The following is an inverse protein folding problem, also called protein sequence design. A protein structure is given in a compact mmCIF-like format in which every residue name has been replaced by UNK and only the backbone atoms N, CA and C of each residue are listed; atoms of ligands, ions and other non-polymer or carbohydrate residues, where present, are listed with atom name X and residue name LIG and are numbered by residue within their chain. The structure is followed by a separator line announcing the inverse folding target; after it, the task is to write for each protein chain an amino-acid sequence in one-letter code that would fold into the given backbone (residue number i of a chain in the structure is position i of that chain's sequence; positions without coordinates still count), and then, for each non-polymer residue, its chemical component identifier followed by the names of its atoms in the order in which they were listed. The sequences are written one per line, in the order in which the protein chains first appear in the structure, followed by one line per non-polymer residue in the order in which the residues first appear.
data_IF_570527925791
#
_entry.id   IF_570527925791
#
_cell.length_a   1.000
_cell.length_b   1.000
_cell.length_c   1.000
_cell.angle_alpha   90.00
_cell.angle_beta   90.00
_cell.angle_gamma   90.00
#
_symmetry.space_group_name_H-M   'P 1'
#
loop_
_entity.id
_entity.type
_entity.pdbx_description
1 polymer ?
#
# COMPACT_ATOMS: atom_id res chain seq x y z
N UNK A 1 -15.01 20.05 -4.67
CA UNK A 1 -13.45 20.65 -4.88
C UNK A 1 -12.36 20.33 -3.90
N UNK A 2 -11.47 20.85 -4.68
CA UNK A 2 -9.93 19.99 -3.58
C UNK A 2 -9.88 21.05 -2.36
N UNK A 3 -9.47 20.83 -1.28
CA UNK A 3 -9.45 20.94 0.18
C UNK A 3 -8.09 22.00 -0.06
N UNK A 4 -8.62 23.44 0.75
CA UNK A 4 -7.27 24.68 0.32
C UNK A 4 -6.56 24.34 1.06
N UNK A 5 -6.48 23.83 2.17
CA UNK A 5 -5.35 23.63 3.02
C UNK A 5 -4.87 21.93 3.71
N UNK A 6 -3.85 21.54 4.14
CA UNK A 6 -3.35 20.06 4.90
C UNK A 6 -4.36 19.94 5.45
N UNK A 7 -4.31 18.24 6.13
CA UNK A 7 -5.39 17.69 7.04
C UNK A 7 -4.22 17.56 8.16
N UNK A 8 -3.35 18.09 9.01
CA UNK A 8 -2.80 17.77 10.02
C UNK A 8 -2.71 16.28 10.65
N UNK A 9 -3.54 15.75 10.98
CA UNK A 9 -4.10 14.76 11.49
C UNK A 9 -4.04 13.49 10.60
N UNK A 10 -4.11 13.73 9.41
CA UNK A 10 -4.27 13.01 8.06
C UNK A 10 -2.41 12.73 8.05
N UNK A 11 -1.82 13.67 7.92
CA UNK A 11 -0.55 13.57 7.66
C UNK A 11 -0.05 12.90 9.31
N UNK A 12 -0.03 13.03 10.23
CA UNK A 12 0.32 12.52 11.59
C UNK A 12 -0.03 11.23 11.60
N UNK A 13 -1.25 10.55 10.83
CA UNK A 13 -1.67 9.27 10.64
C UNK A 13 -0.63 8.63 9.23
N UNK A 14 -0.46 9.27 8.62
CA UNK A 14 0.83 8.63 7.14
C UNK A 14 2.18 8.65 7.96
N UNK A 15 2.30 8.99 8.65
CA UNK A 15 3.82 9.07 9.27
C UNK A 15 4.04 7.61 10.14
N UNK A 16 2.96 6.87 10.61
CA UNK A 16 2.58 5.75 10.69
C UNK A 16 2.66 4.75 9.57
N UNK A 17 2.75 5.05 8.82
CA UNK A 17 2.94 3.78 7.59
C UNK A 17 4.34 3.75 6.33
N UNK A 18 4.16 2.20 6.58
CA UNK A 18 5.19 1.92 5.87
C UNK A 18 5.13 2.47 4.12
N UNK A 19 6.81 3.27 3.92
CA UNK A 19 6.98 3.34 2.48
C UNK A 19 6.31 4.94 1.99
N UNK A 20 6.25 5.44 3.09
CA UNK A 20 5.12 6.85 2.43
C UNK A 20 6.21 7.99 1.10
N UNK A 21 6.14 8.31 0.76
CA UNK A 21 7.01 9.52 -0.34
C UNK A 21 7.54 10.69 0.69
N UNK A 22 8.33 10.92 1.43
CA UNK A 22 8.39 12.44 2.42
C UNK A 22 8.54 13.56 1.08
N UNK A 23 7.61 13.87 0.83
CA UNK A 23 7.23 15.60 0.22
C UNK A 23 6.22 15.99 0.23
N UNK A 24 6.56 17.31 -0.19
CA UNK A 24 4.80 18.08 0.07
C UNK A 24 4.17 17.72 -0.37
N UNK A 25 4.18 16.79 -1.87
CA UNK A 25 2.89 16.63 -2.91
C UNK A 25 2.07 15.44 -2.26
N UNK A 26 3.12 14.87 -1.44
CA UNK A 26 2.08 13.80 -0.83
C UNK A 26 1.65 13.83 0.50
N UNK A 27 1.80 15.16 1.24
CA UNK A 27 1.23 15.67 2.26
C UNK A 27 -0.25 16.77 1.70
N UNK A 28 -0.17 16.79 0.71
CA UNK A 28 -1.20 17.77 -0.35
C UNK A 28 -1.81 16.68 -1.06
N UNK A 29 -1.38 15.51 -1.25
CA UNK A 29 -2.33 14.48 -1.91
C UNK A 29 -3.14 13.83 -1.12
N UNK A 30 -2.90 13.19 0.33
CA UNK A 30 -3.25 12.42 1.17
C UNK A 30 -4.22 13.79 2.06
N UNK A 31 -4.37 15.16 1.97
CA UNK A 31 -5.05 15.85 2.68
C UNK A 31 -6.25 16.27 1.68
N UNK A 32 -5.92 15.95 0.38
CA UNK A 32 -7.07 16.10 -0.46
C UNK A 32 -6.99 17.56 -1.39
N UNK A 33 -6.02 17.78 -1.22
CA UNK A 33 -5.43 19.08 -1.85
C UNK A 33 -5.03 18.83 -3.20
N UNK A 34 -4.94 20.48 -4.48
CA UNK A 34 -4.45 20.19 -5.49
C UNK A 34 -3.10 19.62 -4.93
N UNK A 35 -2.25 18.74 -6.13
CA UNK A 35 -0.77 18.45 -5.67
C UNK A 35 -0.33 18.33 -6.70
N UNK A 36 0.76 17.77 -7.36
CA UNK A 36 1.55 17.51 -8.52
C UNK A 36 1.87 15.88 -8.47
N UNK A 37 1.20 15.08 -9.14
CA UNK A 37 1.72 13.16 -9.39
C UNK A 37 2.71 13.04 -10.48
N UNK A 38 3.62 14.19 -10.73
CA UNK A 38 4.83 14.25 -11.38
C UNK A 38 6.03 14.82 -10.80
N UNK A 39 5.97 14.66 -9.25
CA UNK A 39 7.00 14.72 -8.51
C UNK A 39 7.89 13.31 -8.39
N UNK A 40 9.11 13.42 -8.16
CA UNK A 40 9.90 12.47 -8.33
C UNK A 40 9.83 11.25 -7.24
N UNK A 41 9.50 11.47 -5.71
CA UNK A 41 9.08 11.36 -5.01
C UNK A 41 7.82 10.62 -5.13
N UNK A 42 6.55 10.82 -5.58
CA UNK A 42 5.63 10.53 -5.83
C UNK A 42 5.58 9.08 -7.20
N UNK A 43 6.26 9.25 -8.22
CA UNK A 43 6.82 8.59 -9.47
C UNK A 43 7.91 7.21 -8.74
N UNK A 44 8.63 7.75 -8.16
CA UNK A 44 9.23 6.27 -7.23
C UNK A 44 8.27 4.96 -6.33
N UNK A 45 7.67 6.59 -5.15
CA UNK A 45 6.75 5.43 -4.84
C UNK A 45 5.55 4.51 -5.57
N UNK A 46 5.01 5.33 -6.81
CA UNK A 46 4.51 4.19 -7.56
C UNK A 46 5.50 2.91 -8.32
N UNK A 47 6.24 3.56 -8.57
CA UNK A 47 7.44 2.67 -9.43
C UNK A 47 7.41 1.36 -8.01
N UNK A 48 8.20 1.98 -7.06
CA UNK A 48 8.26 0.47 -6.11
C UNK A 48 7.12 -0.52 -5.57
N UNK A 49 5.71 0.53 -5.47
CA UNK A 49 4.66 0.01 -4.97
C UNK A 49 4.31 -1.24 -6.48
N UNK A 50 4.36 -1.25 -7.38
CA UNK A 50 4.28 -1.96 -8.72
C UNK A 50 4.98 -2.93 -8.49
N UNK A 51 6.48 -3.00 -8.02
CA UNK A 51 7.92 -4.16 -7.87
C UNK A 51 6.90 -4.75 -7.03
N UNK A 52 6.62 -4.44 -5.99
CA UNK A 52 6.00 -5.13 -5.04
C UNK A 52 4.52 -6.02 -5.28
N UNK A 53 3.69 -5.12 -5.36
CA UNK A 53 2.45 -5.49 -6.37
C UNK A 53 2.42 -7.05 -7.20
N UNK A 54 4.07 -6.90 -7.85
CA UNK A 54 4.52 -7.71 -8.99
C UNK A 54 4.87 -8.99 -7.98
N UNK A 55 5.17 -8.86 -6.90
CA UNK A 55 6.11 -10.03 -5.99
C UNK A 55 5.69 -10.87 -5.34
N UNK A 56 4.13 -10.06 -5.08
CA UNK A 56 2.46 -10.49 -4.18
C UNK A 56 1.72 -11.46 -5.33
N UNK A 57 1.42 -10.62 -6.56
CA UNK A 57 0.84 -11.23 -7.26
C UNK A 57 1.50 -12.54 -8.02
N UNK A 58 2.58 -12.51 -8.45
CA UNK A 58 3.49 -13.73 -8.98
C UNK A 58 4.15 -14.67 -8.39
N UNK A 59 3.69 -14.80 -6.70
CA UNK A 59 4.32 -15.61 -5.70
C UNK A 59 3.79 -17.31 -6.39
N UNK A 60 4.90 -17.76 -6.50
CA UNK A 60 4.57 -19.37 -7.38
C UNK A 60 4.40 -20.16 -6.07
N UNK A 61 3.03 -20.84 -5.97
CA UNK A 61 2.45 -21.61 -5.16
C UNK A 61 3.09 -23.00 -5.07
N UNK A 62 3.71 -23.46 -5.86
CA UNK A 62 4.63 -24.69 -5.87
C UNK A 62 5.67 -24.80 -4.98
N UNK A 63 6.49 -23.67 -5.35
CA UNK A 63 7.72 -22.91 -4.48
C UNK A 63 7.64 -22.99 -2.55
N UNK A 64 6.42 -23.33 -2.49
CA UNK A 64 5.56 -22.88 -0.85
C UNK A 64 4.93 -24.28 -0.51
N UNK A 65 5.15 -24.59 0.62
CA UNK A 65 4.53 -25.43 1.09
C UNK A 65 2.80 -25.09 1.53
N UNK A 66 1.78 -25.46 1.49
CA UNK A 66 0.39 -25.30 2.06
C UNK A 66 0.36 -24.96 3.04
N UNK A 67 1.35 -25.09 4.09
CA UNK A 67 0.95 -24.73 5.15
C UNK A 67 1.67 -23.50 5.69
N UNK A 68 2.48 -22.79 4.62
CA UNK A 68 3.37 -21.89 4.80
C UNK A 68 2.65 -20.68 3.52
N UNK A 69 1.80 -21.18 2.96
CA UNK A 69 1.47 -19.96 1.61
C UNK A 69 1.01 -18.94 1.95
N UNK A 70 -0.05 -18.62 3.33
CA UNK A 70 -0.74 -17.78 4.05
C UNK A 70 0.26 -17.02 4.82
N UNK A 71 1.16 -17.28 5.06
CA UNK A 71 2.26 -16.05 6.04
C UNK A 71 3.11 -15.67 4.83
N UNK A 72 3.13 -17.06 3.97
CA UNK A 72 4.24 -15.83 3.02
C UNK A 72 3.91 -14.84 2.02
N UNK A 73 2.43 -14.91 1.97
CA UNK A 73 1.35 -13.80 0.78
C UNK A 73 1.25 -12.72 1.88
N UNK A 74 1.09 -13.48 3.38
CA UNK A 74 0.80 -12.51 4.17
C UNK A 74 2.28 -11.63 4.56
N UNK A 75 3.50 -11.89 4.61
CA UNK A 75 4.48 -11.51 4.47
C UNK A 75 5.02 -10.23 3.22
N UNK A 76 4.01 -11.05 2.10
CA UNK A 76 4.57 -10.03 0.79
C UNK A 76 3.58 -8.54 0.99
N UNK A 77 2.70 -9.30 1.54
CA UNK A 77 1.35 -8.22 1.75
C UNK A 77 1.74 -6.78 2.18
N UNK A 78 2.34 -7.17 3.72
CA UNK A 78 2.95 -6.53 4.32
C UNK A 78 3.90 -5.18 3.54
N UNK A 79 4.63 -5.65 2.92
CA UNK A 79 5.37 -5.19 1.73
C UNK A 79 4.85 -3.95 1.07
N UNK A 80 3.86 -4.36 0.84
CA UNK A 80 2.70 -3.66 -0.77
C UNK A 80 1.89 -2.72 0.21
N UNK A 81 1.09 -2.93 1.29
CA UNK A 81 0.41 -1.84 1.99
C UNK A 81 1.37 -1.17 2.87
N UNK A 82 0.62 0.02 3.53
CA UNK A 82 1.33 0.81 4.82
C UNK A 82 0.67 0.07 6.43
N UNK A 83 0.11 -0.74 5.95
CA UNK A 83 -0.16 -1.49 7.76
C UNK A 83 -1.56 -2.87 7.07
N UNK A 84 -0.96 -3.60 7.55
CA UNK A 84 -1.83 -5.13 7.56
C UNK A 84 -1.79 -5.72 8.52
N UNK A 85 -3.02 -6.16 9.59
CA UNK A 85 -3.05 -6.82 10.67
C UNK A 85 -2.88 -8.21 10.28
N UNK A 86 -2.91 -9.15 11.15
CA UNK A 86 -2.64 -11.10 11.15
C UNK A 86 -4.31 -11.28 10.32
N UNK A 87 -3.99 -12.68 10.36
CA UNK A 87 -4.89 -13.16 9.57
C UNK A 87 -5.76 -12.92 8.06
N UNK A 88 -4.92 -11.71 7.47
CA UNK A 88 -5.88 -11.02 6.99
C UNK A 88 -4.82 -11.57 5.32
N UNK A 89 -6.09 -11.78 4.51
CA UNK A 89 -5.33 -12.24 2.88
C UNK A 89 -5.88 -11.59 2.33
N UNK A 90 -5.82 -10.93 0.93
CA UNK A 90 -6.17 -10.07 -0.25
C UNK A 90 -6.04 -11.18 -1.65
N UNK A 91 -6.94 -11.88 -2.21
CA UNK A 91 -6.55 -12.69 -3.67
C UNK A 91 -5.34 -11.64 -4.56
N UNK A 92 -5.23 -12.14 -4.97
CA UNK A 92 -4.52 -11.67 -5.90
C UNK A 92 -5.34 -11.94 -7.73
N UNK A 93 -5.17 -10.74 -8.54
CA UNK A 93 -4.22 -9.77 -8.69
C UNK A 93 -4.76 -8.72 -7.77
N UNK A 94 -3.55 -7.84 -6.73
CA UNK A 94 -3.95 -6.88 -6.17
C UNK A 94 -2.90 -5.71 -6.90
N UNK A 95 -3.72 -4.84 -7.46
CA UNK A 95 -2.73 -3.96 -8.10
C UNK A 95 -3.08 -2.44 -7.53
N UNK A 96 -2.95 -2.04 -6.06
CA UNK A 96 -2.88 -0.71 -5.52
C UNK A 96 -1.62 0.56 -6.55
N UNK A 97 -1.98 1.76 -6.49
CA UNK A 97 -1.11 3.04 -7.11
C UNK A 97 0.25 2.83 -6.20
N UNK A 98 -0.19 3.46 -5.25
CA UNK A 98 0.86 3.51 -4.05
C UNK A 98 0.96 2.64 -2.89
N UNK A 99 -0.06 2.04 -2.77
CA UNK A 99 -0.30 1.19 -1.57
C UNK A 99 0.30 1.27 -0.27
N UNK A 100 1.31 2.20 -0.52
CA UNK A 100 1.40 3.00 1.33
C UNK A 100 0.38 3.49 1.81
N UNK A 101 -0.62 3.94 1.24
CA UNK A 101 -1.67 4.43 1.95
C UNK A 101 -3.35 3.68 2.45
N UNK A 102 -2.84 2.46 1.60
CA UNK A 102 -4.03 1.47 2.41
C UNK A 102 -3.43 0.85 3.66
N UNK A 103 -4.44 0.61 4.42
CA UNK A 103 -4.34 0.01 6.06
C UNK A 103 -5.90 -0.67 6.08
N UNK A 104 -5.27 -2.04 6.24
CA UNK A 104 -6.46 -3.57 6.37
C UNK A 104 -6.41 -3.73 7.82
N UNK A 105 -7.09 -4.10 8.54
CA UNK A 105 -7.20 -4.57 10.02
C UNK A 105 -6.92 -6.39 9.72
N UNK A 106 -7.06 -6.57 11.05
CA UNK A 106 -6.71 -8.41 11.16
C UNK A 106 -8.24 -9.31 10.91
N UNK A 107 -7.92 -10.03 10.18
CA UNK A 107 -9.28 -11.39 9.78
C UNK A 107 -9.69 -11.03 8.35
N UNK A 108 -8.94 -9.95 7.83
CA UNK A 108 -9.98 -9.31 7.09
C UNK A 108 -9.70 -10.48 5.66
N UNK A 109 -10.57 -10.84 4.87
CA UNK A 109 -10.94 -11.55 3.53
C UNK A 109 -10.90 -10.55 2.04
N UNK A 110 -10.44 -10.33 1.40
CA UNK A 110 -10.17 -9.51 0.29
C UNK A 110 -10.43 -10.09 -0.63
N UNK A 111 -11.76 -10.27 -1.86
CA UNK A 111 -11.49 -11.27 -3.31
C UNK A 111 -11.40 -9.99 -4.18
N UNK A 112 -11.47 -10.65 -5.69
CA UNK A 112 -11.38 -10.09 -6.48
C UNK A 112 -13.08 -9.58 -7.31
N UNK A 113 -12.60 -8.62 -7.90
CA UNK A 113 -14.03 -8.40 -8.71
C UNK A 113 -14.21 -8.48 -10.02
#
# INVERSE_FOLDING_TARGET
MAATEKRPEIIELSRGLRGIPQCEDYERMISGMMYNPNKPELLEARHRCRGLAADYNNLDTRTVSYDQIFDKRLELLRKVVGRVGEGTFVEPPFLPDYGCNIIIGSNCFINWK
#
